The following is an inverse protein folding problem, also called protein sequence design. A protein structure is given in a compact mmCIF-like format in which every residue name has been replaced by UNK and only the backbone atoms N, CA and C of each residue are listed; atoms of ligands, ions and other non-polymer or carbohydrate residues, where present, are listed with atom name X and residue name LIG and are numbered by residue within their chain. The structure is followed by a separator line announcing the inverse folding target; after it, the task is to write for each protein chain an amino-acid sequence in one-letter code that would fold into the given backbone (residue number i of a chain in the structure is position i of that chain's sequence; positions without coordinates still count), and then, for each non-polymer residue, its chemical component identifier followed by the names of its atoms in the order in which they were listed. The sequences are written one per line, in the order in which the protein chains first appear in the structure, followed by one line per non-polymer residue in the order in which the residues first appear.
data_IF_577980456836
#
_entry.id   IF_577980456836
#
_cell.length_a   1.000
_cell.length_b   1.000
_cell.length_c   1.000
_cell.angle_alpha   90.00
_cell.angle_beta   90.00
_cell.angle_gamma   90.00
#
_symmetry.space_group_name_H-M   'P 1'
#
loop_
_entity.id
_entity.type
_entity.pdbx_description
1 polymer ?
#
# COMPACT_ATOMS: atom_id res chain seq x y z
N UNK A 1 7.23 -14.57 20.74
CA UNK A 1 7.13 -12.92 20.88
C UNK A 1 6.23 -12.90 19.31
N UNK A 2 4.74 -11.95 19.15
CA UNK A 2 4.02 -11.92 18.26
C UNK A 2 5.02 -11.23 17.38
N UNK A 3 4.92 -11.47 16.01
CA UNK A 3 5.43 -10.35 15.03
C UNK A 3 4.79 -8.95 14.50
N UNK A 4 3.84 -8.93 15.22
CA UNK A 4 3.39 -7.51 15.06
C UNK A 4 3.49 -7.05 16.29
N UNK A 5 3.78 -7.93 17.42
CA UNK A 5 4.43 -6.92 18.23
C UNK A 5 5.86 -6.56 18.30
N UNK A 6 6.84 -7.53 17.53
CA UNK A 6 8.06 -6.98 17.23
C UNK A 6 8.37 -5.80 16.27
N UNK A 7 6.97 -5.54 15.21
CA UNK A 7 6.84 -4.46 14.53
C UNK A 7 6.77 -3.27 14.78
N UNK A 8 5.81 -3.28 15.95
CA UNK A 8 5.18 -2.45 16.86
C UNK A 8 6.51 -1.71 18.14
N UNK A 9 7.49 -2.70 18.52
CA UNK A 9 8.57 -2.30 19.04
C UNK A 9 9.66 -1.37 17.97
N UNK A 10 9.52 -1.94 16.81
CA UNK A 10 10.82 -1.48 15.82
C UNK A 10 10.70 -0.01 15.24
N UNK A 11 9.10 0.25 15.39
CA UNK A 11 8.36 1.54 14.98
C UNK A 11 8.70 2.47 16.29
N UNK A 12 8.50 2.47 17.51
CA UNK A 12 8.39 3.06 18.67
C UNK A 12 10.09 3.37 19.15
N UNK A 13 11.03 2.49 18.71
CA UNK A 13 12.48 2.65 18.93
C UNK A 13 12.90 3.66 17.40
N UNK A 14 12.49 3.72 16.21
CA UNK A 14 12.09 4.47 15.05
C UNK A 14 12.09 6.09 15.44
N UNK A 15 10.70 6.14 16.12
CA UNK A 15 10.14 7.57 16.50
C UNK A 15 11.03 7.71 17.90
N UNK A 16 12.00 7.43 18.45
CA UNK A 16 12.64 7.93 19.58
C UNK A 16 13.52 7.73 19.01
N UNK A 17 14.12 8.06 17.66
CA UNK A 17 15.62 8.26 16.68
C UNK A 17 16.35 7.36 17.84
N UNK A 18 16.20 5.79 18.06
CA UNK A 18 16.88 4.58 18.42
C UNK A 18 17.78 4.45 17.59
N UNK A 19 16.47 4.14 16.51
CA UNK A 19 17.41 3.37 15.06
C UNK A 19 17.48 4.46 13.83
N UNK A 20 18.11 3.96 13.24
CA UNK A 20 18.02 4.54 11.63
C UNK A 20 16.86 4.58 10.99
N UNK A 21 16.23 4.87 9.65
CA UNK A 21 15.23 4.17 9.19
C UNK A 21 15.52 3.43 8.09
N UNK A 22 16.79 3.18 7.75
CA UNK A 22 16.97 1.90 6.89
C UNK A 22 16.82 0.73 7.71
N UNK A 23 17.78 0.75 9.11
CA UNK A 23 17.65 -0.18 9.94
C UNK A 23 16.37 -0.88 10.44
N UNK A 24 15.10 0.48 11.27
CA UNK A 24 13.85 -0.23 10.80
C UNK A 24 13.40 -0.72 9.74
N UNK A 25 13.67 -0.72 8.69
CA UNK A 25 12.82 -1.00 7.62
C UNK A 25 13.30 -2.18 7.51
N UNK A 26 14.60 -2.84 7.17
CA UNK A 26 14.83 -3.58 7.19
C UNK A 26 14.38 -5.25 8.23
N UNK A 27 14.65 -4.20 9.70
CA UNK A 27 13.86 -5.35 10.25
C UNK A 27 12.28 -5.89 10.38
N UNK A 28 11.78 -4.62 9.69
CA UNK A 28 10.22 -4.62 9.73
C UNK A 28 9.76 -5.62 8.39
N UNK A 29 10.98 -5.56 6.95
CA UNK A 29 10.67 -6.45 6.26
C UNK A 29 11.40 -7.66 6.20
N UNK A 30 11.79 -7.94 7.58
CA UNK A 30 11.87 -9.16 8.07
C UNK A 30 11.53 -9.99 8.97
N UNK A 31 10.68 -9.25 9.42
CA UNK A 31 9.64 -9.70 10.49
C UNK A 31 8.57 -9.98 9.48
N UNK A 32 8.02 -9.42 8.07
CA UNK A 32 7.12 -9.51 7.28
C UNK A 32 7.72 -10.70 6.52
N UNK A 33 8.36 -11.35 5.87
CA UNK A 33 8.91 -12.10 4.94
C UNK A 33 8.85 -13.55 6.07
N UNK A 34 9.36 -13.37 7.52
CA UNK A 34 9.08 -14.55 8.39
C UNK A 34 8.02 -15.37 8.47
N UNK A 35 6.55 -14.75 7.61
CA UNK A 35 5.74 -15.40 8.15
C UNK A 35 5.27 -16.35 7.12
N UNK A 36 5.86 -17.54 7.31
CA UNK A 36 4.97 -18.66 6.09
C UNK A 36 3.66 -18.64 6.00
N UNK A 37 2.60 -18.19 4.75
CA UNK A 37 1.50 -18.56 5.39
C UNK A 37 0.70 -17.07 4.15
N UNK A 38 1.08 -16.54 3.57
CA UNK A 38 0.57 -15.44 2.45
C UNK A 38 0.17 -14.64 2.99
N UNK A 39 -0.32 -13.28 1.89
CA UNK A 39 -1.13 -12.09 1.94
C UNK A 39 -1.57 -11.82 3.51
N UNK A 40 -2.49 -12.83 3.85
CA UNK A 40 -3.70 -12.60 5.47
C UNK A 40 -2.63 -12.66 6.16
N UNK A 41 -1.62 -13.25 6.48
CA UNK A 41 -0.88 -13.11 7.92
C UNK A 41 0.50 -12.22 7.94
N UNK A 42 1.09 -11.90 5.99
CA UNK A 42 1.83 -10.60 6.27
C UNK A 42 0.83 -9.19 6.52
N UNK A 43 0.05 -9.61 6.29
CA UNK A 43 -1.35 -8.15 6.88
C UNK A 43 -1.45 -8.16 8.50
N UNK A 44 -1.49 -9.39 9.00
CA UNK A 44 -1.70 -9.45 10.43
C UNK A 44 -0.50 -9.22 11.21
N UNK A 45 0.90 -8.67 10.52
CA UNK A 45 2.25 -8.60 11.35
C UNK A 45 2.64 -6.89 11.39
N UNK A 46 2.02 -6.69 9.77
CA UNK A 46 2.57 -4.92 9.18
C UNK A 46 0.89 -4.05 9.89
N UNK A 47 -0.08 -4.64 9.90
CA UNK A 47 -1.25 -4.01 9.69
C UNK A 47 -1.57 -3.07 10.82
N UNK A 48 -0.75 -2.94 11.55
CA UNK A 48 -0.67 -1.79 12.85
C UNK A 48 -0.27 -0.55 12.69
N UNK A 49 1.21 -0.89 11.49
CA UNK A 49 1.54 0.48 10.34
C UNK A 49 1.18 0.72 9.18
N UNK A 50 0.28 -0.11 8.51
CA UNK A 50 -0.28 0.18 6.89
C UNK A 50 -1.23 0.95 7.10
N UNK A 51 -1.39 1.42 6.29
CA UNK A 51 -2.39 3.15 5.90
C UNK A 51 -1.39 4.07 7.09
N UNK A 52 -0.93 4.26 7.87
CA UNK A 52 -0.01 4.85 9.00
C UNK A 52 1.42 5.63 8.34
N UNK A 53 1.89 4.79 7.87
CA UNK A 53 3.45 4.78 7.32
C UNK A 53 3.94 4.56 5.91
N UNK A 54 4.42 5.61 5.35
CA UNK A 54 5.34 5.18 4.52
C UNK A 54 6.19 4.10 4.33
N UNK A 55 5.96 3.09 3.87
CA UNK A 55 6.98 1.70 3.31
C UNK A 55 8.56 1.95 2.88
N UNK A 56 8.97 3.06 2.72
CA UNK A 56 10.38 3.96 2.52
C UNK A 56 10.78 4.12 3.77
N UNK A 57 10.24 5.45 3.88
CA UNK A 57 10.96 6.22 4.97
C UNK A 57 10.19 6.32 6.20
N UNK A 58 9.19 5.26 6.42
CA UNK A 58 8.53 5.18 7.82
C UNK A 58 8.29 6.24 8.35
N UNK A 59 7.91 7.49 7.58
CA UNK A 59 7.17 8.82 8.16
C UNK A 59 6.17 8.64 8.53
N UNK A 60 5.22 9.27 9.48
CA UNK A 60 3.56 8.77 9.62
C UNK A 60 3.21 9.60 7.79
N UNK A 61 1.73 9.33 7.80
CA UNK A 61 0.84 9.90 6.76
C UNK A 61 0.44 11.26 7.58
N UNK A 62 0.26 12.20 7.06
CA UNK A 62 0.04 13.44 7.24
C UNK A 62 -1.54 13.25 6.76
N UNK A 63 -2.68 14.01 7.25
CA UNK A 63 -3.96 13.87 6.73
C UNK A 63 -4.46 14.70 5.67
N UNK A 64 -5.41 13.97 5.10
CA UNK A 64 -5.67 13.55 3.95
C UNK A 64 -4.47 13.93 2.76
N UNK A 65 -3.38 13.08 3.10
CA UNK A 65 -2.23 12.53 1.96
C UNK A 65 -2.77 11.10 1.78
N UNK A 66 -1.87 11.08 0.63
CA UNK A 66 -2.43 10.00 -0.18
C UNK A 66 -1.23 8.66 -0.26
N UNK A 67 -1.40 7.49 -0.14
CA UNK A 67 -0.36 6.84 0.01
C UNK A 67 -0.72 5.58 -1.19
N UNK A 68 0.58 5.33 -2.08
CA UNK A 68 0.23 4.66 -3.05
C UNK A 68 1.19 3.53 -2.75
N UNK A 69 0.47 1.90 -3.27
CA UNK A 69 0.84 1.27 -3.46
C UNK A 69 1.32 0.29 -4.69
N UNK A 70 2.80 -0.08 -4.28
CA UNK A 70 3.23 -0.59 -5.50
C UNK A 70 2.92 -1.72 -5.69
N UNK A 71 1.82 -2.49 -4.98
CA UNK A 71 0.84 -3.71 -5.77
C UNK A 71 -0.30 -3.34 -6.18
N UNK A 72 -0.54 -2.05 -6.70
CA UNK A 72 -1.43 -1.57 -7.55
C UNK A 72 -1.33 -0.96 -8.63
N UNK A 73 -0.27 -1.36 -9.51
CA UNK A 73 0.21 -1.01 -10.48
C UNK A 73 0.10 -1.14 -11.41
N UNK A 74 0.17 -0.72 -12.55
CA UNK A 74 -0.46 -1.36 -14.35
C UNK A 74 0.32 -2.74 -14.16
N UNK A 75 -0.59 -3.52 -14.40
CA UNK A 75 0.21 -5.39 -14.94
C UNK A 75 0.80 -5.50 -15.39
N UNK A 76 1.25 -4.42 -17.04
CA UNK A 76 1.24 -4.40 -18.42
C UNK A 76 2.69 -4.62 -18.25
N UNK A 77 3.44 -5.27 -16.75
CA UNK A 77 4.95 -5.43 -16.46
C UNK A 77 5.35 -6.87 -15.60
N UNK A 78 5.41 -7.09 -16.34
CA UNK A 78 6.54 -9.21 -15.87
C UNK A 78 6.67 -8.36 -14.54
N UNK A 79 6.55 -9.19 -13.52
CA UNK A 79 7.53 -9.24 -12.18
C UNK A 79 7.03 -8.67 -11.39
N UNK A 80 5.75 -7.40 -11.50
CA UNK A 80 5.08 -6.16 -10.73
C UNK A 80 4.66 -6.66 -9.07
N UNK A 81 4.38 -8.15 -8.80
CA UNK A 81 4.61 -8.64 -7.59
C UNK A 81 5.69 -8.48 -7.13
N UNK A 82 7.23 -8.43 -7.80
CA UNK A 82 8.79 -8.77 -7.25
C UNK A 82 9.08 -7.40 -6.33
N UNK A 83 8.71 -6.54 -6.52
CA UNK A 83 8.79 -5.00 -6.15
C UNK A 83 9.50 -5.03 -4.45
N UNK A 84 8.40 -6.07 -3.66
CA UNK A 84 8.45 -5.59 -2.66
C UNK A 84 9.29 -6.83 -2.09
N UNK A 85 10.22 -7.86 -2.87
CA UNK A 85 11.09 -8.72 -2.42
C UNK A 85 12.25 -8.69 -3.31
N UNK A 86 12.18 -8.35 -4.36
CA UNK A 86 13.06 -8.23 -5.43
C UNK A 86 13.85 -7.33 -5.63
N UNK A 87 13.73 -5.65 -5.24
CA UNK A 87 13.72 -4.37 -5.82
C UNK A 87 15.61 -4.74 -4.94
N UNK A 88 16.52 -3.40 -5.17
CA UNK A 88 17.28 -2.56 -4.84
C UNK A 88 17.15 -2.67 -3.48
N UNK A 89 15.90 -1.89 -3.40
CA UNK A 89 15.57 -0.79 -1.76
C UNK A 89 14.69 -1.97 -1.38
N UNK A 90 14.94 -2.62 0.18
CA UNK A 90 14.21 -3.28 0.88
C UNK A 90 13.01 -2.09 1.02
N UNK A 91 11.45 -2.64 1.30
CA UNK A 91 10.41 -2.37 1.85
C UNK A 91 9.70 -2.74 2.96
N UNK A 92 9.31 -1.57 3.60
CA UNK A 92 9.10 -2.55 5.02
C UNK A 92 7.40 -2.40 4.86
N UNK A 93 6.56 -2.03 3.81
CA UNK A 93 5.47 -2.03 3.00
C UNK A 93 5.05 -1.30 2.15
N UNK A 94 4.04 -2.58 1.22
CA UNK A 94 3.57 -1.83 0.32
C UNK A 94 3.48 -0.61 -0.59
N UNK A 95 2.52 0.52 0.71
CA UNK A 95 1.94 1.79 0.46
C UNK A 95 3.17 3.11 1.02
N UNK A 96 3.66 3.77 -0.14
CA UNK A 96 4.52 4.72 0.08
C UNK A 96 4.11 5.88 -0.13
N UNK A 97 5.05 6.86 0.49
CA UNK A 97 4.24 8.19 -0.29
C UNK A 97 4.55 8.61 -1.10
N UNK A 98 4.15 9.69 -1.85
CA UNK A 98 4.18 10.43 -3.29
C UNK A 98 5.63 9.84 -3.90
N UNK A 99 6.34 10.97 -3.37
CA UNK A 99 7.74 11.00 -4.02
C UNK A 99 8.66 9.73 -3.55
N UNK A 100 7.98 8.71 -2.33
CA UNK A 100 8.95 7.27 -2.61
C UNK A 100 8.29 6.29 -3.29
N UNK A 101 7.09 6.52 -3.83
CA UNK A 101 6.51 5.61 -4.83
C UNK A 101 6.98 6.12 -5.75
N UNK A 102 7.48 7.29 -6.62
CA UNK A 102 8.17 7.59 -7.54
C UNK A 102 9.70 7.16 -7.78
N UNK A 103 10.10 7.06 -6.27
CA UNK A 103 12.02 6.88 -6.29
C UNK A 103 11.76 5.32 -6.75
N UNK A 104 10.78 4.75 -6.23
CA UNK A 104 10.94 3.19 -6.00
C UNK A 104 10.77 2.63 -7.80
N UNK A 105 9.26 3.04 -8.02
CA UNK A 105 8.84 2.58 -9.35
C UNK A 105 9.64 3.33 -10.51
N UNK A 106 10.27 4.50 -10.00
CA UNK A 106 11.36 4.70 -11.45
C UNK A 106 12.47 3.89 -11.38
N UNK A 107 13.06 3.59 -10.60
CA UNK A 107 14.01 2.46 -10.42
C UNK A 107 14.00 1.20 -10.88
N UNK A 108 13.01 0.99 -10.32
CA UNK A 108 12.23 -0.22 -11.17
C UNK A 108 11.70 -0.83 -12.57
N UNK A 109 11.70 0.21 -12.99
CA UNK A 109 11.00 0.23 -14.23
C UNK A 109 12.37 0.72 -15.17
N UNK A 110 13.58 1.49 -14.61
CA UNK A 110 14.20 2.02 -15.69
C UNK A 110 13.72 3.20 -16.08
N UNK A 111 12.97 4.06 -15.94
CA UNK A 111 12.27 5.03 -16.61
C UNK A 111 11.43 6.41 -15.44
N UNK A 112 12.00 7.71 -15.81
CA UNK A 112 12.00 8.49 -14.58
C UNK A 112 10.85 9.37 -14.64
N UNK A 113 10.01 8.80 -15.41
CA UNK A 113 8.42 9.00 -15.42
C UNK A 113 7.59 7.96 -15.44
N UNK A 114 7.67 6.72 -14.75
CA UNK A 114 6.62 5.12 -14.63
C UNK A 114 6.22 5.70 -13.34
N UNK A 115 6.89 6.56 -12.09
CA UNK A 115 6.14 6.87 -10.81
C UNK A 115 4.60 7.23 -11.25
N UNK A 116 5.11 9.06 -11.94
CA UNK A 116 3.98 9.57 -12.20
C UNK A 116 3.04 8.88 -13.27
N UNK A 117 3.04 8.01 -14.16
CA UNK A 117 2.52 7.17 -14.87
C UNK A 117 1.77 5.85 -14.17
N UNK A 118 2.51 5.48 -13.40
CA UNK A 118 1.68 4.70 -12.79
C UNK A 118 0.70 5.28 -11.18
N UNK A 119 0.69 6.05 -10.54
CA UNK A 119 0.01 6.99 -10.18
C UNK A 119 -1.24 7.29 -10.79
N UNK A 120 -1.13 7.63 -11.73
CA UNK A 120 -2.21 8.50 -12.83
C UNK A 120 -3.38 6.92 -12.71
N UNK A 121 -2.33 5.94 -13.26
CA UNK A 121 -3.10 4.79 -13.40
C UNK A 121 -4.13 4.13 -12.22
N UNK A 122 -3.33 4.50 -10.88
CA UNK A 122 -3.73 4.09 -9.49
C UNK A 122 -5.72 4.74 -9.71
N UNK A 123 -5.29 6.10 -9.26
CA UNK A 123 -6.10 7.27 -8.97
C UNK A 123 -7.15 6.86 -10.13
N UNK A 124 -7.15 6.52 -11.89
CA UNK A 124 -8.32 6.19 -13.08
C UNK A 124 -8.70 4.98 -12.39
N UNK A 125 -8.16 4.18 -11.88
CA UNK A 125 -8.43 3.15 -11.78
C UNK A 125 -9.83 3.19 -10.29
N UNK A 126 -8.77 3.49 -9.48
CA UNK A 126 -10.04 3.84 -8.10
C UNK A 126 -10.94 5.19 -8.37
N UNK A 127 -10.90 5.69 -9.22
CA UNK A 127 -12.39 6.50 -9.73
C UNK A 127 -13.67 5.56 -11.05
N UNK A 128 -13.00 4.61 -11.17
CA UNK A 128 -13.75 3.94 -12.22
C UNK A 128 -14.24 2.62 -11.03
N UNK A 129 -13.76 2.19 -10.00
CA UNK A 129 -14.39 1.40 -9.07
C UNK A 129 -15.30 2.41 -8.55
N UNK A 130 -15.25 3.55 -7.71
CA UNK A 130 -16.05 4.02 -7.12
C UNK A 130 -17.33 4.81 -8.17
N UNK A 131 -17.51 4.99 -8.95
CA UNK A 131 -18.10 5.89 -9.99
C UNK A 131 -18.95 4.41 -10.66
N UNK A 132 -18.46 2.99 -10.35
CA UNK A 132 -19.66 1.78 -10.70
C UNK A 132 -20.51 1.32 -9.57
N UNK A 133 -20.06 1.50 -8.05
CA UNK A 133 -20.22 0.96 -6.96
C UNK A 133 -21.55 2.38 -6.62
N UNK A 134 -21.47 3.57 -7.43
CA UNK A 134 -22.09 4.65 -7.26
C UNK A 134 -23.58 4.01 -8.20
N UNK A 135 -23.11 3.76 -9.19
CA UNK A 135 -24.19 3.87 -10.44
C UNK A 135 -25.12 2.31 -10.37
N UNK A 136 -24.56 1.39 -8.96
CA UNK A 136 -25.33 0.13 -8.66
C UNK A 136 -25.91 0.33 -8.07
N UNK A 137 -25.48 1.03 -6.78
CA UNK A 137 -26.56 1.73 -5.85
C UNK A 137 -27.81 2.37 -6.08
N UNK A 138 -27.39 3.37 -7.21
CA UNK A 138 -28.56 4.70 -7.90
C UNK A 138 -29.34 3.83 -8.63
N UNK A 139 -28.79 2.33 -9.22
CA UNK A 139 -30.08 1.60 -10.00
C UNK A 139 -30.55 0.97 -8.95
N UNK A 140 -30.00 -0.06 -7.97
CA UNK A 140 -30.78 -1.29 -7.29
C UNK A 140 -31.97 0.15 -6.36
N UNK A 141 -31.72 1.23 -5.96
CA UNK A 141 -32.63 2.12 -5.39
C UNK A 141 -33.80 2.71 -6.20
N UNK A 142 -33.73 2.58 -7.47
CA UNK A 142 -34.40 3.00 -8.31
C UNK A 142 -35.71 1.38 -8.72
N UNK A 143 -34.84 0.23 -8.66
CA UNK A 143 -35.75 -0.57 -8.65
C UNK A 143 -36.40 -1.04 -7.31
N UNK A 144 -35.63 -0.57 -6.15
CA UNK A 144 -36.91 -1.01 -4.92
C UNK A 144 -37.69 0.46 -5.22
N UNK A 145 -37.68 1.27 -5.02
CA UNK A 145 -39.03 2.05 -5.64
C UNK A 145 -40.10 1.90 -6.56
N UNK A 146 -39.61 1.07 -7.90
CA UNK A 146 -40.59 0.75 -8.61
C UNK A 146 -41.88 -0.49 -8.51
N UNK A 147 -40.76 -0.84 -7.42
CA UNK A 147 -41.09 -2.31 -6.21
C UNK A 147 -42.29 -1.90 -5.54
N UNK A 148 -41.88 -0.86 -4.61
CA UNK A 148 -42.91 -0.34 -3.49
C UNK A 148 -44.50 0.11 -4.08
N UNK A 149 -44.41 1.02 -5.30
CA UNK A 149 -45.58 1.27 -6.00
C UNK A 149 -46.64 0.20 -6.78
N UNK A 150 -46.12 -0.93 -7.03
CA UNK A 150 -47.05 -1.91 -7.37
C UNK A 150 -47.73 -2.53 -5.94
N UNK A 151 -49.11 -1.65 -5.83
CA UNK A 151 -50.26 -2.24 -5.01
C UNK A 151 -50.95 -1.55 -5.31
#
# INVERSE_FOLDING_TARGET
MDNREAVEKIVERYDRGEIHCDEARRQIAEARKKVSGGVKNEEMVIGSIRGCRCGRCLRKKKENERFYSVRAISEDYVGHNDIMNDGEEILALDELCMECFDIVINRWFKDDKAGERERRYIEECEGSVQAKEDTEWSTEKRTMEKRGQKK
#
